data_IF_760488891152
#
_entry.id   IF_760488891152
#
_cell.length_a   1.000
_cell.length_b   1.000
_cell.length_c   1.000
_cell.angle_alpha   90.00
_cell.angle_beta   90.00
_cell.angle_gamma   90.00
#
_symmetry.space_group_name_H-M   'P 1'
#
loop_
_entity.id
_entity.type
_entity.pdbx_description
1 polymer ?
#
# COMPACT_ATOMS: atom_id res chain seq x y z
N UNK A 1 -6.79 -5.38 34.02
CA UNK A 1 -5.09 -5.08 34.87
C UNK A 1 -4.42 -3.38 34.59
N UNK A 2 -4.92 -2.83 33.79
CA UNK A 2 -4.79 -1.26 33.54
C UNK A 2 -3.04 -1.08 33.36
N UNK A 3 -2.41 -1.90 32.59
CA UNK A 3 -0.83 -1.95 31.97
C UNK A 3 -1.32 -1.21 30.88
N UNK A 4 -0.44 -0.08 30.14
CA UNK A 4 -0.51 0.64 29.25
C UNK A 4 0.83 0.05 28.60
N UNK A 5 0.91 -0.38 27.59
CA UNK A 5 1.67 -0.71 26.36
C UNK A 5 2.27 0.45 25.46
N UNK A 6 3.36 0.85 25.08
CA UNK A 6 4.14 1.55 24.27
C UNK A 6 3.87 0.96 22.28
N UNK A 7 3.07 0.89 21.81
CA UNK A 7 3.10 0.34 20.53
C UNK A 7 3.26 2.06 19.47
N UNK A 8 4.23 1.19 19.00
CA UNK A 8 4.80 2.19 17.48
C UNK A 8 3.98 1.82 16.54
N UNK A 9 3.23 3.14 16.01
CA UNK A 9 2.03 2.75 14.40
C UNK A 9 2.71 3.42 13.17
N UNK A 10 2.83 2.75 12.19
CA UNK A 10 3.10 3.02 11.01
C UNK A 10 2.48 2.55 10.05
N UNK A 11 2.39 3.34 9.12
CA UNK A 11 2.05 2.82 7.63
C UNK A 11 2.50 3.35 6.07
N UNK A 12 2.24 2.89 5.40
CA UNK A 12 2.11 2.86 3.88
C UNK A 12 1.28 2.59 2.84
N UNK A 13 1.61 3.39 1.61
CA UNK A 13 0.59 3.08 0.88
C UNK A 13 0.33 3.67 -0.24
N UNK A 14 -0.27 2.84 -1.45
CA UNK A 14 -0.35 3.16 -2.98
C UNK A 14 -1.21 4.17 -3.57
N UNK A 15 -1.10 4.76 -4.57
CA UNK A 15 -1.57 5.41 -5.55
C UNK A 15 -2.03 5.19 -6.75
N UNK A 16 -1.72 4.47 -7.20
CA UNK A 16 -2.18 4.23 -8.79
C UNK A 16 -2.90 2.94 -8.39
N UNK A 17 -3.89 3.01 -9.47
CA UNK A 17 -5.34 1.76 -9.70
C UNK A 17 -4.62 0.96 -10.10
N UNK A 18 -3.95 1.44 -12.10
CA UNK A 18 -3.48 0.35 -13.08
C UNK A 18 -2.08 0.33 -13.27
N UNK A 19 -1.22 -0.98 -12.68
CA UNK A 19 -0.04 -0.94 -12.43
C UNK A 19 0.81 -2.34 -13.14
N UNK A 20 -0.17 -2.91 -13.57
CA UNK A 20 0.71 -3.98 -14.81
C UNK A 20 -0.85 -4.81 -15.86
N UNK A 21 -0.37 -4.55 -16.82
CA UNK A 21 -1.19 -5.37 -17.67
C UNK A 21 -1.08 -6.58 -17.86
N UNK A 22 -0.36 -7.45 -17.17
CA UNK A 22 -0.42 -8.91 -17.23
C UNK A 22 -1.01 -9.50 -16.21
N UNK A 23 -1.34 -8.53 -15.16
CA UNK A 23 -1.98 -9.00 -13.99
C UNK A 23 -3.50 -8.74 -14.28
N UNK A 24 -4.45 -9.88 -14.33
CA UNK A 24 -5.76 -9.98 -14.50
C UNK A 24 -6.55 -9.20 -13.76
N UNK A 25 -6.24 -9.13 -12.58
CA UNK A 25 -6.50 -8.25 -11.83
C UNK A 25 -6.72 -6.65 -11.18
N UNK A 26 -5.52 -6.21 -12.04
CA UNK A 26 -5.54 -4.54 -12.51
C UNK A 26 -7.34 -4.18 -12.90
N UNK A 27 -7.65 -4.99 -14.09
CA UNK A 27 -8.79 -4.66 -14.72
C UNK A 27 -10.12 -4.66 -13.77
N UNK A 28 -10.31 -5.20 -12.57
CA UNK A 28 -11.22 -5.68 -11.66
C UNK A 28 -11.17 -4.42 -10.72
N UNK A 29 -9.73 -4.40 -10.24
CA UNK A 29 -9.26 -3.38 -9.02
C UNK A 29 -9.70 -1.54 -9.87
N UNK A 30 -9.70 -1.68 -11.21
CA UNK A 30 -9.73 -0.38 -12.15
C UNK A 30 -11.49 -0.60 -11.91
N UNK A 31 -11.59 -1.30 -12.51
CA UNK A 31 -13.53 -1.18 -12.31
C UNK A 31 -13.70 -0.47 -10.80
N UNK A 32 -13.64 -1.57 -10.24
CA UNK A 32 -14.15 -1.11 -8.51
C UNK A 32 -13.80 0.59 -8.32
N UNK A 33 -12.34 0.69 -8.44
CA UNK A 33 -12.25 2.32 -8.64
C UNK A 33 -13.22 3.63 -9.30
N UNK A 34 -13.70 2.50 -10.00
CA UNK A 34 -15.01 4.18 -10.69
C UNK A 34 -16.13 4.46 -9.49
N UNK A 35 -16.42 3.19 -8.54
CA UNK A 35 -17.08 4.34 -7.16
C UNK A 35 -16.00 5.28 -6.92
N UNK A 36 -15.25 5.72 -6.88
CA UNK A 36 -14.35 7.01 -6.32
C UNK A 36 -13.54 7.67 -7.55
N UNK A 37 -14.27 7.70 -8.75
CA UNK A 37 -13.37 8.81 -10.18
C UNK A 37 -13.97 9.71 -9.56
N UNK A 38 -15.02 10.68 -8.51
CA UNK A 38 -15.15 11.80 -8.69
C UNK A 38 -15.18 12.33 -7.12
N UNK A 39 -14.38 11.57 -6.78
CA UNK A 39 -13.34 11.93 -5.13
C UNK A 39 -12.47 13.01 -5.11
N UNK A 40 -12.17 12.89 -6.79
CA UNK A 40 -10.53 13.75 -6.59
C UNK A 40 -9.50 13.58 -5.71
N UNK A 41 -9.53 12.62 -5.15
CA UNK A 41 -8.72 11.59 -4.00
C UNK A 41 -7.84 10.98 -5.22
N UNK A 42 -6.41 10.75 -4.47
CA UNK A 42 -5.79 9.90 -5.24
C UNK A 42 -6.05 8.41 -4.75
N UNK A 43 -6.07 7.39 -4.68
CA UNK A 43 -5.93 6.22 -4.24
C UNK A 43 -5.21 4.71 -5.47
N UNK A 44 -5.24 3.81 -4.01
CA UNK A 44 -4.92 2.25 -4.67
C UNK A 44 -6.10 1.45 -5.53
N UNK A 45 -7.14 2.23 -5.82
CA UNK A 45 -8.31 1.84 -6.51
C UNK A 45 -9.23 1.64 -5.25
N UNK A 46 -8.88 0.80 -4.20
CA UNK A 46 -10.04 1.08 -2.77
C UNK A 46 -9.77 1.33 -1.96
N UNK A 47 -8.77 2.09 -1.50
CA UNK A 47 -8.24 3.27 -0.08
C UNK A 47 -8.35 4.34 -0.52
N UNK A 48 -8.18 5.17 -0.31
CA UNK A 48 -8.05 6.55 -0.38
C UNK A 48 -6.39 7.12 0.30
N UNK A 49 -5.36 7.92 -0.87
CA UNK A 49 -4.66 8.25 0.20
C UNK A 49 -4.39 8.76 1.58
N UNK A 50 -5.40 9.64 2.03
CA UNK A 50 -5.58 9.90 3.22
C UNK A 50 -6.04 8.58 4.05
N UNK A 51 -6.45 8.13 3.87
CA UNK A 51 -7.31 7.01 4.24
C UNK A 51 -6.08 6.33 5.11
N UNK A 52 -5.41 5.93 3.78
CA UNK A 52 -4.10 4.88 4.40
C UNK A 52 -3.39 5.37 5.55
N UNK A 53 -3.23 6.70 6.10
CA UNK A 53 -2.52 7.08 6.62
C UNK A 53 -2.73 6.74 8.10
N UNK A 54 -1.23 6.11 8.77
CA UNK A 54 -1.55 5.40 10.80
C UNK A 54 -0.75 5.83 10.95
N UNK A 55 -0.28 6.58 11.98
CA UNK A 55 0.99 7.06 12.53
C UNK A 55 1.86 7.63 12.10
N UNK A 56 3.51 7.29 12.13
CA UNK A 56 4.34 7.39 10.83
C UNK A 56 4.39 6.79 9.90
N UNK A 57 4.07 7.55 8.65
CA UNK A 57 3.78 7.49 7.35
C UNK A 57 4.69 7.33 6.77
N UNK A 58 5.32 6.30 6.54
CA UNK A 58 6.83 5.67 5.82
C UNK A 58 6.69 6.39 4.60
N UNK A 59 5.16 6.01 3.54
CA UNK A 59 5.32 6.68 2.04
C UNK A 59 3.94 6.62 1.74
N UNK A 60 3.15 7.49 1.34
CA UNK A 60 1.70 7.00 1.13
C UNK A 60 1.19 6.94 -0.42
N UNK A 61 1.93 6.99 -1.38
CA UNK A 61 2.22 7.45 -3.05
C UNK A 61 3.06 6.17 -4.04
N UNK A 62 3.40 5.15 -3.22
CA UNK A 62 4.01 4.04 -4.12
C UNK A 62 3.05 4.04 -5.53
N UNK A 63 3.89 3.88 -6.28
CA UNK A 63 3.17 3.41 -7.86
C UNK A 63 2.60 2.06 -7.57
N UNK A 64 1.60 1.77 -6.77
CA UNK A 64 1.14 0.21 -6.62
C UNK A 64 -0.54 0.81 -6.13
N UNK A 65 -1.31 -0.42 -6.57
CA UNK A 65 -2.89 -0.61 -6.42
C UNK A 65 -2.88 -1.60 -5.23
N UNK A 66 -3.67 -1.62 -4.48
CA UNK A 66 -4.11 -2.36 -3.90
C UNK A 66 -3.56 -3.67 -3.05
N UNK A 67 -4.03 -4.49 -4.51
CA UNK A 67 -3.45 -6.22 -4.52
C UNK A 67 -1.63 -6.00 -4.68
N UNK A 68 -1.08 -4.92 -5.48
CA UNK A 68 0.61 -5.01 -4.97
C UNK A 68 1.27 -5.02 -4.18
N UNK A 69 0.32 -3.91 -3.21
CA UNK A 69 0.65 -4.28 -1.47
C UNK A 69 0.74 -5.18 -1.08
N UNK A 70 -0.13 -6.48 -1.47
CA UNK A 70 0.76 -7.77 -0.96
C UNK A 70 1.54 -8.61 -1.56
N UNK A 71 2.01 -8.06 -2.92
CA UNK A 71 2.98 -8.99 -4.12
C UNK A 71 1.36 -9.39 -4.91
N UNK A 72 0.06 -9.00 -4.68
CA UNK A 72 -0.77 -9.85 -5.89
C UNK A 72 -0.56 -9.18 -7.21
N UNK A 73 -0.88 -9.85 -8.35
CA UNK A 73 -1.60 -11.40 -8.64
C UNK A 73 -0.04 -12.31 -8.55
N UNK A 74 0.24 -13.27 -8.07
CA UNK A 74 1.44 -14.22 -7.78
C UNK A 74 3.22 -12.74 -7.95
N UNK A 75 3.15 -11.93 -7.63
CA UNK A 75 3.87 -11.05 -7.83
C UNK A 75 4.07 -10.45 -9.06
N UNK A 76 2.94 -10.33 -10.17
CA UNK A 76 2.56 -9.58 -11.48
C UNK A 76 2.14 -7.94 -11.51
N UNK A 77 3.75 -7.11 -10.36
CA UNK A 77 3.27 -6.09 -10.10
C UNK A 77 3.96 -4.60 -11.20
N UNK A 78 3.65 -3.57 -10.39
CA UNK A 78 4.38 -2.10 -11.05
C UNK A 78 5.76 -2.45 -11.13
N UNK A 79 6.40 -2.68 -12.78
CA UNK A 79 7.93 -3.15 -12.51
C UNK A 79 9.03 -1.66 -12.49
N UNK A 80 8.24 -0.68 -12.40
CA UNK A 80 8.73 0.82 -12.24
C UNK A 80 8.78 1.79 -10.88
N UNK A 81 8.28 0.35 -9.81
CA UNK A 81 7.93 1.06 -8.36
C UNK A 81 8.90 -0.22 -7.71
N UNK A 82 9.25 0.35 -6.55
CA UNK A 82 9.83 -0.56 -5.14
C UNK A 82 9.11 -1.63 -5.44
N UNK A 83 9.52 -3.02 -5.47
CA UNK A 83 9.13 -4.29 -5.33
C UNK A 83 8.34 -4.33 -4.00
N UNK A 84 6.96 -4.84 -3.86
CA UNK A 84 6.71 -5.00 -2.36
C UNK A 84 7.17 -5.57 -1.09
N UNK A 85 8.07 -6.77 -1.77
CA UNK A 85 8.87 -7.44 -0.84
C UNK A 85 9.95 -6.81 -0.04
N UNK A 86 10.71 -5.96 -0.97
CA UNK A 86 11.74 -4.87 -0.50
C UNK A 86 10.86 -4.05 0.39
N UNK A 87 9.31 -3.16 0.30
CA UNK A 87 9.22 -2.38 1.50
C UNK A 87 8.94 -3.51 2.80
N UNK A 88 8.48 -4.19 2.95
CA UNK A 88 8.34 -5.09 4.18
C UNK A 88 9.89 -5.83 4.63
N UNK A 89 10.25 -5.84 3.69
CA UNK A 89 12.11 -6.24 4.64
C UNK A 89 12.98 -4.65 4.65
N UNK A 90 12.58 -3.55 4.41
CA UNK A 90 12.61 -2.39 4.72
C UNK A 90 12.58 -2.10 6.31
N UNK A 91 10.98 -2.47 6.18
CA UNK A 91 9.85 -1.97 7.41
C UNK A 91 10.46 -2.66 8.90
N UNK A 92 10.76 -4.24 8.36
CA UNK A 92 11.33 -5.34 9.14
C UNK A 92 12.64 -4.85 9.32
N UNK A 93 13.56 -4.53 9.37
CA UNK A 93 14.71 -4.03 9.13
C UNK A 93 14.63 -2.38 9.88
N UNK A 94 13.76 -1.92 9.68
CA UNK A 94 13.16 -0.45 11.04
C UNK A 94 12.82 -1.02 12.24
N UNK A 95 12.05 -2.14 12.68
CA UNK A 95 11.46 -2.58 13.44
C UNK A 95 12.55 -3.58 14.29
N UNK A 96 13.76 -3.68 13.86
CA UNK A 96 14.70 -4.44 14.14
C UNK A 96 15.65 -3.38 15.15
N UNK A 97 16.11 -2.39 13.94
CA UNK A 97 17.09 -1.32 14.84
C UNK A 97 16.08 -0.40 15.44
N UNK A 98 15.00 0.14 15.71
CA UNK A 98 13.88 0.31 16.95
C UNK A 98 13.93 -0.79 18.09
N UNK A 99 14.79 -1.96 18.19
CA UNK A 99 14.81 -2.54 19.33
C UNK A 99 13.73 -3.48 19.01
N UNK A 100 12.30 -3.89 18.09
CA UNK A 100 11.19 -4.33 17.85
C UNK A 100 11.79 -5.81 17.43
#
# INVERSE_FOLDING_TARGET
>A
NGVTHKVNYYSWGGTSVLTNVLDPLDAGIGLLSSAFLFSGEKSDGLVGECSQRLGTVIRSNYGANHLDAVNGFFGIVNLFESNPKTIYRAHANRLQAAGL
#
